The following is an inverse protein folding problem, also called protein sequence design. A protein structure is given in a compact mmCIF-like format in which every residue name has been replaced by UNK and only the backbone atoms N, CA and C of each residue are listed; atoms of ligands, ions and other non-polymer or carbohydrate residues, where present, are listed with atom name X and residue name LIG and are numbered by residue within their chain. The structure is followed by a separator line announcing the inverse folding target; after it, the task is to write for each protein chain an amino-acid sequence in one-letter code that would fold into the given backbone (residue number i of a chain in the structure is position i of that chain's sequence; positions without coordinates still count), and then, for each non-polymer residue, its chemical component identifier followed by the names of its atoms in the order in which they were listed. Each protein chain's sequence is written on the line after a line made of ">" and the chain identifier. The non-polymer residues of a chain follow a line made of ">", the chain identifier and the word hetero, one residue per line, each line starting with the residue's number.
data_IF_180339847510
#
_entry.id   IF_180339847510
#
_cell.length_a   1.000
_cell.length_b   1.000
_cell.length_c   1.000
_cell.angle_alpha   90.00
_cell.angle_beta   90.00
_cell.angle_gamma   90.00
#
_symmetry.space_group_name_H-M   'P 1'
#
loop_
_entity.id
_entity.type
_entity.pdbx_description
1 polymer ?
#
# COMPACT_ATOMS: atom_id res chain seq x y z
N UNK A 1 11.83 1.68 2.19
CA UNK A 1 10.67 2.74 3.26
C UNK A 1 11.17 2.22 4.62
N UNK A 2 11.32 0.82 4.66
CA UNK A 2 11.73 0.68 6.24
C UNK A 2 12.48 1.07 7.31
N UNK A 3 13.54 1.39 6.32
CA UNK A 3 15.08 2.35 6.74
C UNK A 3 14.66 3.57 7.19
N UNK A 4 13.54 4.47 7.32
CA UNK A 4 12.98 5.92 7.74
C UNK A 4 11.55 5.47 8.27
N UNK A 5 11.07 4.43 8.52
CA UNK A 5 9.95 4.20 9.39
C UNK A 5 10.37 3.60 10.39
N UNK A 6 11.38 2.79 10.82
CA UNK A 6 12.26 2.25 12.56
C UNK A 6 12.65 3.18 12.88
N UNK A 7 12.93 4.71 12.50
CA UNK A 7 13.66 5.48 13.26
C UNK A 7 12.72 6.50 14.00
N UNK A 8 11.69 6.66 15.60
CA UNK A 8 11.13 7.15 16.07
C UNK A 8 11.62 8.81 15.59
N UNK A 9 10.46 9.85 15.99
CA UNK A 9 10.17 10.67 15.89
C UNK A 9 10.22 11.08 14.57
N UNK A 10 10.51 10.29 13.17
CA UNK A 10 10.41 10.82 11.89
C UNK A 10 8.82 10.38 11.60
N UNK A 11 8.33 11.75 10.89
CA UNK A 11 7.15 11.11 9.79
C UNK A 11 7.76 10.49 8.34
N UNK A 12 6.95 9.42 7.85
CA UNK A 12 7.10 8.82 6.83
C UNK A 12 5.80 8.68 6.10
N UNK A 13 6.20 9.55 4.75
CA UNK A 13 4.85 9.11 3.74
C UNK A 13 5.31 9.14 2.56
N UNK A 14 4.46 8.02 1.79
CA UNK A 14 4.38 8.29 0.50
C UNK A 14 3.26 7.84 -0.69
N UNK A 15 3.29 9.17 -0.99
CA UNK A 15 1.86 9.42 -2.11
C UNK A 15 1.80 8.41 -2.78
N UNK A 16 -0.10 8.04 -3.31
CA UNK A 16 0.12 7.36 -4.38
C UNK A 16 -0.20 8.03 -5.62
N UNK A 17 -1.01 8.73 -5.06
CA UNK A 17 -2.17 9.91 -6.27
C UNK A 17 -1.06 11.43 -6.35
N UNK A 18 -2.06 12.50 -7.97
CA UNK A 18 -1.29 13.97 -7.41
C UNK A 18 -2.29 14.58 -6.35
N UNK A 19 -2.99 14.18 -6.45
CA UNK A 19 -4.21 14.26 -5.08
C UNK A 19 -3.62 14.04 -3.87
N UNK A 20 -2.92 13.17 -3.37
CA UNK A 20 -2.06 12.68 -2.05
C UNK A 20 -1.10 13.44 -1.93
N UNK A 21 -0.43 13.17 -3.14
CA UNK A 21 1.27 14.42 -2.58
C UNK A 21 0.88 15.73 -2.51
N UNK A 22 -0.12 16.26 -3.62
CA UNK A 22 -0.43 17.78 -3.21
C UNK A 22 -1.02 18.15 -1.88
N UNK A 23 -1.59 17.07 -0.78
CA UNK A 23 -2.47 17.08 0.22
C UNK A 23 -1.56 17.07 1.45
N UNK A 24 -0.59 15.69 1.37
CA UNK A 24 0.79 15.31 2.43
C UNK A 24 1.50 16.01 2.54
N UNK A 25 1.46 16.79 1.08
CA UNK A 25 3.43 17.71 0.83
C UNK A 25 3.36 18.68 1.77
N UNK A 26 1.44 19.60 1.40
CA UNK A 26 0.95 21.04 2.30
C UNK A 26 1.34 20.40 3.85
N UNK A 27 0.78 19.39 4.67
CA UNK A 27 0.99 18.81 5.69
C UNK A 27 1.90 18.82 6.13
N UNK A 28 2.87 18.38 5.74
CA UNK A 28 4.80 18.08 5.98
C UNK A 28 5.02 19.34 5.82
N UNK A 29 4.78 20.66 5.11
CA UNK A 29 5.67 21.45 4.63
C UNK A 29 5.43 22.60 6.31
N UNK A 30 3.75 22.29 6.48
CA UNK A 30 3.00 22.91 7.83
C UNK A 30 3.63 22.37 8.94
N UNK A 31 4.21 20.97 9.28
CA UNK A 31 4.36 20.23 10.30
C UNK A 31 5.80 20.81 10.91
N UNK A 32 6.00 20.86 12.54
CA UNK A 32 6.75 21.14 13.45
C UNK A 32 7.61 20.21 13.56
N UNK A 33 7.39 18.56 13.01
CA UNK A 33 8.41 17.19 13.29
C UNK A 33 9.02 17.02 11.77
N UNK A 34 10.17 16.53 11.60
CA UNK A 34 11.02 16.31 10.37
C UNK A 34 9.79 15.12 9.73
N UNK A 35 9.78 15.68 8.70
CA UNK A 35 8.95 14.39 7.34
C UNK A 35 9.24 14.03 6.45
N UNK A 36 9.94 12.82 6.15
CA UNK A 36 10.43 12.33 4.83
C UNK A 36 9.25 11.55 4.23
N UNK A 37 9.60 12.35 2.99
CA UNK A 37 8.40 12.52 1.91
C UNK A 37 8.88 11.79 0.70
N UNK A 38 8.54 10.72 0.72
CA UNK A 38 8.69 9.66 -0.61
C UNK A 38 8.21 9.50 -1.36
N UNK A 39 8.64 9.92 -2.79
CA UNK A 39 7.87 10.23 -3.91
C UNK A 39 8.51 9.49 -5.10
N UNK A 40 7.16 9.09 -5.83
CA UNK A 40 7.77 7.66 -6.60
C UNK A 40 7.88 8.12 -8.02
N UNK A 41 9.05 8.25 -8.94
CA UNK A 41 9.37 9.01 -9.51
C UNK A 41 8.98 8.18 -11.23
N UNK A 42 7.83 6.78 -10.97
CA UNK A 42 7.39 6.20 -12.17
C UNK A 42 5.91 7.19 -12.07
N UNK A 43 5.44 7.29 -11.01
CA UNK A 43 4.13 8.19 -10.77
C UNK A 43 3.97 9.87 -11.78
N UNK A 44 5.18 10.28 -10.99
CA UNK A 44 4.81 11.90 -11.65
C UNK A 44 4.42 12.32 -13.69
N UNK A 45 4.48 10.98 -14.63
CA UNK A 45 3.99 11.63 -15.86
C UNK A 45 3.00 10.09 -16.32
N UNK A 46 2.15 9.93 -14.84
CA UNK A 46 1.21 8.51 -15.07
C UNK A 46 0.05 9.45 -15.37
N UNK A 47 -0.98 9.18 -16.32
CA UNK A 47 -2.06 9.94 -16.99
C UNK A 47 -3.00 9.33 -15.32
N UNK A 48 -2.94 7.92 -15.09
CA UNK A 48 -4.18 7.31 -14.15
C UNK A 48 -3.99 8.63 -12.96
N UNK A 49 -2.91 9.04 -12.76
CA UNK A 49 -2.51 9.53 -11.21
C UNK A 49 -2.94 11.42 -11.29
N UNK A 50 -3.43 11.54 -12.35
CA UNK A 50 -3.81 13.00 -12.29
C UNK A 50 -5.11 13.15 -11.49
N UNK A 51 -5.24 14.49 -11.25
CA UNK A 51 -6.50 14.75 -10.54
C UNK A 51 -6.60 16.57 -10.35
N UNK A 52 -8.02 16.89 -10.40
CA UNK A 52 -8.20 18.32 -10.44
C UNK A 52 -7.41 18.95 -9.33
N UNK A 53 -6.75 20.19 -9.75
CA UNK A 53 -6.35 21.24 -8.67
C UNK A 53 -7.44 21.15 -7.05
N UNK A 54 -6.91 20.72 -6.19
CA UNK A 54 -8.05 20.68 -4.79
C UNK A 54 -7.93 22.44 -4.05
N UNK A 55 -7.23 22.89 -5.31
CA UNK A 55 -7.36 24.66 -4.14
C UNK A 55 -6.04 24.77 -3.33
N UNK A 56 -5.87 25.96 -2.73
CA UNK A 56 -5.15 26.52 -1.85
C UNK A 56 -4.69 25.88 -0.55
N UNK A 57 -5.93 25.31 -0.29
CA UNK A 57 -6.02 25.11 1.31
C UNK A 57 -6.44 23.84 1.31
N UNK A 58 -6.50 22.62 1.09
CA UNK A 58 -6.36 20.93 0.96
C UNK A 58 -5.75 20.75 1.74
N UNK A 59 -5.56 19.62 1.99
CA UNK A 59 -4.46 19.13 3.52
C UNK A 59 -5.03 17.91 3.33
N UNK A 60 -3.91 16.92 3.89
CA UNK A 60 -3.99 15.25 4.00
C UNK A 60 -3.52 15.30 5.57
N UNK A 61 -4.31 15.01 6.51
CA UNK A 61 -3.50 14.93 7.79
C UNK A 61 -2.78 13.42 7.59
N UNK A 62 -1.98 13.54 8.25
CA UNK A 62 -0.74 12.34 8.90
C UNK A 62 -1.97 10.64 9.46
N UNK A 63 -1.19 9.86 9.14
CA UNK A 63 -1.84 8.24 9.31
C UNK A 63 -3.18 8.64 9.11
N UNK A 64 -3.75 8.72 8.03
CA UNK A 64 -5.21 8.57 7.45
C UNK A 64 -4.84 7.85 5.96
N UNK A 65 -5.35 6.50 6.02
CA UNK A 65 -5.55 5.97 4.98
C UNK A 65 -6.76 5.94 4.38
N UNK A 66 -6.59 5.56 3.00
CA UNK A 66 -8.13 5.77 2.36
C UNK A 66 -8.07 4.49 1.33
N UNK A 67 -9.13 3.73 1.68
CA UNK A 67 -10.10 2.70 0.87
C UNK A 67 -10.03 3.44 -0.49
N UNK A 68 -9.77 2.81 -1.66
CA UNK A 68 -9.66 3.30 -2.97
C UNK A 68 -10.67 2.60 -3.88
N UNK A 69 -11.02 1.33 -3.47
CA UNK A 69 -11.85 0.40 -3.93
C UNK A 69 -12.54 -0.81 -2.65
N UNK A 70 -13.59 -0.79 -2.26
CA UNK A 70 -14.36 -1.17 -1.33
C UNK A 70 -14.27 -2.79 -1.69
N UNK A 71 -14.37 -3.78 -0.34
CA UNK A 71 -14.52 -5.01 -1.31
C UNK A 71 -14.85 -6.09 0.35
N UNK A 72 -15.42 -7.57 0.23
CA UNK A 72 -15.97 -8.09 1.30
C UNK A 72 -15.04 -9.38 1.51
N UNK A 73 -13.89 -9.83 0.65
CA UNK A 73 -13.25 -11.15 0.60
C UNK A 73 -11.91 -11.07 0.74
N UNK A 74 -11.25 -10.02 0.74
CA UNK A 74 -9.71 -9.85 0.69
C UNK A 74 -9.38 -8.25 0.82
N UNK A 75 -8.53 -8.02 2.35
CA UNK A 75 -8.18 -6.93 2.49
C UNK A 75 -6.53 -6.72 1.81
N UNK A 76 -6.54 -6.05 0.79
CA UNK A 76 -5.67 -5.83 0.57
C UNK A 76 -4.53 -4.44 0.85
N UNK A 77 -3.43 -4.29 1.56
CA UNK A 77 -3.00 -2.84 1.96
C UNK A 77 -1.51 -2.40 1.32
N UNK A 78 -1.59 -1.36 0.91
CA UNK A 78 -0.38 -1.28 -0.05
C UNK A 78 -0.15 0.65 -0.30
N UNK A 79 0.64 0.83 -0.85
CA UNK A 79 1.32 2.28 -1.11
C UNK A 79 2.09 2.88 -2.20
N UNK A 80 2.20 3.91 -2.35
CA UNK A 80 2.89 4.39 -3.26
C UNK A 80 2.66 3.77 -5.27
N UNK A 81 3.78 3.03 -5.75
CA UNK A 81 3.04 2.84 -7.42
C UNK A 81 2.85 1.07 -7.04
N UNK A 82 2.61 0.59 -6.14
CA UNK A 82 2.04 -0.45 -6.37
C UNK A 82 0.35 -0.85 -6.18
N UNK A 83 -0.03 0.48 -5.90
CA UNK A 83 -1.13 1.17 -5.89
C UNK A 83 -2.26 0.68 -7.10
N UNK A 84 -1.75 1.16 -7.82
CA UNK A 84 -1.84 0.86 -9.57
C UNK A 84 -2.21 -0.90 -9.76
N UNK A 85 -1.21 -1.16 -9.72
CA UNK A 85 -0.93 -2.69 -9.99
C UNK A 85 -2.14 -3.51 -9.09
N UNK A 86 -1.96 -3.31 -8.03
CA UNK A 86 -3.27 -3.79 -7.04
C UNK A 86 -4.81 -3.59 -7.69
N UNK A 87 -4.69 -2.25 -7.93
CA UNK A 87 -6.22 -1.84 -8.44
C UNK A 87 -6.60 -2.88 -9.20
N UNK A 88 -5.55 -3.15 -11.00
CA UNK A 88 -5.78 -3.47 -11.70
C UNK A 88 -5.65 -5.45 -11.91
N UNK A 89 -5.29 -5.94 -11.02
CA UNK A 89 -5.22 -6.72 -10.29
C UNK A 89 -6.74 -7.25 -9.60
N UNK A 90 -7.50 -6.82 -8.97
CA UNK A 90 -8.13 -6.05 -8.06
C UNK A 90 -10.15 -6.40 -9.29
N UNK A 91 -9.62 -5.65 -10.05
CA UNK A 91 -10.91 -5.34 -11.40
C UNK A 91 -10.77 -6.80 -11.74
N UNK A 92 -9.47 -7.24 -12.49
CA UNK A 92 -9.49 -8.67 -13.50
C UNK A 92 -9.85 -9.65 -12.49
N UNK A 93 -9.68 -9.63 -10.92
CA UNK A 93 -10.10 -10.89 -10.26
C UNK A 93 -11.57 -10.93 -9.92
N UNK A 94 -12.17 -10.13 -9.99
CA UNK A 94 -14.16 -9.59 -10.03
C UNK A 94 -14.26 -10.84 -10.75
N UNK A 95 -14.25 -10.63 -12.17
CA UNK A 95 -15.00 -11.59 -12.64
C UNK A 95 -15.02 -12.71 -12.81
N UNK A 96 -13.89 -13.61 -11.57
CA UNK A 96 -13.96 -14.72 -10.70
C UNK A 96 -14.37 -14.97 -9.35
N UNK A 97 -15.10 -13.29 -9.34
CA UNK A 97 -16.18 -13.56 -8.16
C UNK A 97 -15.16 -13.30 -6.71
N UNK A 98 -14.24 -12.91 -6.59
CA UNK A 98 -13.16 -12.41 -5.56
C UNK A 98 -13.21 -10.44 -5.56
N UNK A 99 -13.66 -10.29 -4.27
CA UNK A 99 -14.72 -8.73 -4.26
C UNK A 99 -13.16 -8.28 -3.35
N UNK A 100 -12.11 -7.65 -3.56
CA UNK A 100 -10.82 -7.33 -2.97
C UNK A 100 -11.00 -5.58 -2.51
N UNK A 101 -11.42 -5.60 -1.11
CA UNK A 101 -11.16 -3.87 -0.57
C UNK A 101 -9.19 -3.62 -0.93
N UNK A 102 -9.53 -2.69 -1.03
CA UNK A 102 -7.74 -2.36 -1.82
C UNK A 102 -7.55 -0.34 -0.62
N UNK A 103 -6.67 -1.21 0.26
CA UNK A 103 -6.30 0.57 1.51
C UNK A 103 -5.15 0.99 0.39
N UNK A 104 -4.90 2.59 0.36
CA UNK A 104 -3.59 3.20 0.22
C UNK A 104 -3.28 3.96 1.70
N UNK A 105 -2.36 3.37 2.10
CA UNK A 105 -1.45 3.88 3.79
C UNK A 105 -1.41 5.83 3.81
N UNK A 106 -0.62 5.68 2.22
CA UNK A 106 -0.65 7.24 2.49
C UNK A 106 0.74 7.81 3.33
N UNK A 107 0.02 7.74 4.62
CA UNK A 107 1.37 7.23 5.88
C UNK A 107 1.89 6.20 6.13
N UNK A 108 3.19 6.31 6.44
CA UNK A 108 3.64 4.45 7.03
C UNK A 108 4.37 4.99 8.51
N UNK A 109 4.67 6.44 8.75
CA UNK A 109 4.71 6.52 10.36
C UNK A 109 4.64 7.80 10.43
N UNK A 110 3.43 7.74 11.55
CA UNK A 110 2.59 6.49 11.85
C UNK A 110 1.82 5.97 10.66
N UNK A 111 1.35 4.44 11.06
CA UNK A 111 0.21 4.45 9.81
C UNK A 111 -1.10 4.17 10.57
N UNK A 112 -1.96 3.82 9.58
CA UNK A 112 -3.46 3.72 10.12
C UNK A 112 -3.75 2.33 10.47
N UNK A 113 -3.03 2.22 11.70
CA UNK A 113 -3.39 0.94 12.09
C UNK A 113 -5.38 0.70 12.22
N UNK A 114 -5.67 1.50 12.29
CA UNK A 114 -7.53 1.15 13.17
C UNK A 114 -7.94 0.95 11.43
N UNK A 115 -8.24 1.87 10.61
CA UNK A 115 -8.42 1.16 8.80
C UNK A 115 -8.16 -0.07 8.68
N UNK A 116 -6.92 -0.15 8.95
CA UNK A 116 -6.45 -1.75 8.51
C UNK A 116 -7.10 -3.01 9.12
N UNK A 117 -7.32 -2.71 10.77
CA UNK A 117 -7.45 -3.60 11.64
C UNK A 117 -9.17 -3.49 11.12
N UNK A 118 -10.25 -2.45 10.65
CA UNK A 118 -11.59 -2.77 10.40
C UNK A 118 -11.68 -3.28 9.33
N UNK A 119 -10.85 -3.14 8.50
CA UNK A 119 -11.06 -3.76 6.88
C UNK A 119 -10.64 -5.26 7.10
N UNK A 120 -9.47 -5.47 7.66
CA UNK A 120 -9.58 -7.18 8.26
C UNK A 120 -10.33 -7.75 8.62
N UNK A 121 -11.21 -7.36 9.80
CA UNK A 121 -11.72 -8.19 10.79
C UNK A 121 -13.11 -8.00 9.71
N UNK A 122 -13.50 -7.34 8.79
CA UNK A 122 -14.88 -7.43 7.67
C UNK A 122 -14.54 -8.07 6.68
N UNK A 123 -13.03 -8.77 6.17
CA UNK A 123 -12.83 -9.82 5.26
C UNK A 123 -12.07 -10.82 5.60
N UNK A 124 -11.48 -10.84 6.27
CA UNK A 124 -11.21 -11.84 7.52
C UNK A 124 -9.76 -12.49 6.71
N UNK A 125 -9.30 -12.09 5.82
CA UNK A 125 -7.91 -12.88 4.77
C UNK A 125 -7.46 -11.23 4.57
N UNK A 126 -6.08 -10.84 4.74
CA UNK A 126 -5.26 -10.05 4.65
C UNK A 126 -4.05 -9.73 3.48
N UNK A 127 -4.04 -9.25 2.57
CA UNK A 127 -2.68 -9.25 1.65
C UNK A 127 -2.33 -7.96 1.95
N UNK A 128 -0.32 -7.84 2.07
CA UNK A 128 0.33 -6.47 2.13
C UNK A 128 0.98 -6.73 1.13
N UNK A 129 0.93 -5.68 0.26
CA UNK A 129 1.93 -5.16 -0.98
C UNK A 129 2.69 -3.66 -0.68
N UNK A 130 3.84 -3.59 -1.46
CA UNK A 130 4.76 -2.71 -1.26
C UNK A 130 6.30 -3.18 -2.53
N UNK A 131 6.51 -2.10 -3.19
CA UNK A 131 7.60 -2.23 -3.67
C UNK A 131 8.89 -2.35 -3.11
N UNK A 132 9.48 -2.23 -2.22
CA UNK A 132 11.22 -2.91 -1.15
C UNK A 132 10.77 -4.43 -1.04
N UNK A 133 12.16 -4.83 -0.73
CA UNK A 133 12.51 -6.40 -0.81
C UNK A 133 11.39 -7.32 0.11
N UNK A 134 11.27 -8.24 0.00
CA UNK A 134 9.96 -9.17 0.94
C UNK A 134 10.86 -9.45 2.18
N UNK A 135 11.93 -9.66 2.54
CA UNK A 135 12.74 -9.67 3.32
C UNK A 135 12.91 -7.90 3.97
N UNK A 136 12.78 -8.13 5.44
CA UNK A 136 13.22 -6.68 6.08
C UNK A 136 12.33 -6.03 5.26
N UNK A 137 11.37 -5.81 4.85
CA UNK A 137 10.37 -4.92 3.54
C UNK A 137 8.81 -4.02 5.13
N UNK A 138 8.83 -3.21 4.59
CA UNK A 138 7.97 -2.47 5.52
C UNK A 138 6.80 -3.60 5.70
N UNK A 139 6.09 -3.86 4.91
CA UNK A 139 4.74 -4.99 5.02
C UNK A 139 4.92 -6.09 5.98
N UNK A 140 6.22 -6.34 6.29
CA UNK A 140 6.73 -7.41 7.68
C UNK A 140 6.37 -6.81 8.76
N UNK A 141 6.10 -5.66 9.02
CA UNK A 141 5.56 -4.69 10.19
C UNK A 141 4.31 -4.92 10.31
N UNK A 142 3.54 -4.40 9.18
CA UNK A 142 2.24 -4.54 8.69
C UNK A 142 1.33 -6.16 9.25
N UNK A 143 2.15 -7.00 8.67
CA UNK A 143 1.81 -8.03 8.88
C UNK A 143 2.11 -8.85 10.17
N UNK A 144 2.71 -8.66 10.95
CA UNK A 144 2.72 -8.62 12.50
C UNK A 144 1.63 -8.35 13.21
N UNK A 145 1.62 -6.91 13.06
CA UNK A 145 0.85 -6.01 13.17
C UNK A 145 -0.87 -6.31 13.19
N UNK A 146 -1.02 -7.05 12.07
CA UNK A 146 -2.19 -7.47 11.72
C UNK A 146 -2.48 -9.04 12.84
N UNK A 147 -1.51 -9.72 12.41
CA UNK A 147 -1.39 -11.26 13.02
C UNK A 147 -1.80 -11.26 14.85
N UNK A 148 -1.08 -9.92 15.11
CA UNK A 148 -1.13 -9.77 16.84
C UNK A 148 -2.80 -9.44 17.21
N UNK A 149 -2.99 -8.20 16.42
CA UNK A 149 -4.24 -7.73 16.29
C UNK A 149 -5.60 -7.99 15.98
N UNK A 150 -5.58 -8.90 14.85
CA UNK A 150 -6.51 -9.15 14.33
C UNK A 150 -6.52 -10.97 14.13
N UNK A 151 -5.86 -11.82 14.89
CA UNK A 151 -5.82 -13.13 14.37
C UNK A 151 -7.06 -14.34 15.10
N UNK A 152 -8.02 -13.49 15.46
CA UNK A 152 -9.25 -14.39 16.15
C UNK A 152 -10.61 -14.33 14.81
N UNK A 153 -10.12 -12.95 13.59
CA UNK A 153 -10.80 -12.63 12.84
C UNK A 153 -10.31 -13.22 11.71
N UNK A 154 -8.79 -14.11 11.43
CA UNK A 154 -7.95 -14.33 10.13
C UNK A 154 -8.53 -15.79 9.88
N UNK A 155 -8.73 -16.01 9.04
CA UNK A 155 -9.35 -17.17 7.85
C UNK A 155 -7.76 -17.89 7.54
N UNK A 156 -7.03 -16.88 6.68
CA UNK A 156 -6.12 -17.32 5.75
C UNK A 156 -4.74 -16.31 6.86
N UNK A 157 -3.42 -16.67 6.58
CA UNK A 157 -2.44 -16.38 6.99
C UNK A 157 -1.95 -15.12 6.17
N UNK A 158 -1.73 -14.29 6.65
CA UNK A 158 -1.19 -12.45 5.93
C UNK A 158 -0.06 -12.52 5.04
N UNK A 159 -0.61 -12.84 3.78
CA UNK A 159 -0.33 -13.09 2.62
C UNK A 159 0.93 -11.33 2.27
N UNK A 160 2.31 -11.55 1.58
CA UNK A 160 3.03 -10.27 1.24
C UNK A 160 3.35 -10.55 -0.56
N UNK A 161 2.94 -9.61 -0.76
CA UNK A 161 3.31 -9.48 -2.24
C UNK A 161 4.13 -8.17 -2.56
N UNK A 162 5.53 -8.76 -2.78
CA UNK A 162 7.49 -7.69 -2.65
C UNK A 162 7.57 -7.60 -3.63
N UNK A 163 9.01 -7.14 -3.83
CA UNK A 163 9.99 -7.72 -4.99
C UNK A 163 11.03 -8.50 -4.22
N UNK A 164 11.50 -9.42 -5.01
CA UNK A 164 12.48 -10.15 -4.57
C UNK A 164 13.57 -9.75 -3.68
N UNK A 165 14.52 -10.49 -3.12
CA UNK A 165 15.80 -9.64 -2.27
C UNK A 165 17.15 -9.71 -3.20
N UNK A 166 17.13 -8.89 -4.59
CA UNK A 166 17.71 -8.94 -5.69
C UNK A 166 17.97 -7.16 -5.52
N UNK A 167 19.02 -6.98 -5.72
CA UNK A 167 19.28 -5.27 -6.74
C UNK A 167 18.20 -4.87 -7.86
N UNK A 168 18.24 -4.19 -8.02
CA UNK A 168 17.01 -3.65 -9.23
C UNK A 168 17.69 -3.82 -10.59
N UNK A 169 17.73 -4.96 -11.66
CA UNK A 169 18.40 -4.65 -12.64
C UNK A 169 18.14 -3.67 -13.27
N UNK A 170 19.29 -3.36 -14.49
CA UNK A 170 19.01 -2.83 -15.34
C UNK A 170 18.41 -2.55 -16.39
N UNK A 171 17.96 -3.96 -17.29
CA UNK A 171 17.26 -4.42 -18.35
C UNK A 171 16.02 -4.60 -17.67
N UNK A 172 14.96 -4.26 -18.69
CA UNK A 172 13.72 -4.11 -18.27
C UNK A 172 13.05 -5.51 -17.93
N UNK A 173 13.48 -6.38 -18.36
CA UNK A 173 13.13 -7.43 -17.86
C UNK A 173 13.68 -8.26 -17.03
N UNK A 174 14.34 -7.60 -15.94
CA UNK A 174 14.91 -7.90 -14.63
C UNK A 174 14.12 -7.09 -13.98
N UNK A 175 14.10 -5.75 -14.25
CA UNK A 175 13.70 -5.13 -13.62
C UNK A 175 11.68 -5.99 -13.20
N UNK A 176 11.52 -6.20 -14.28
CA UNK A 176 10.12 -6.68 -14.29
C UNK A 176 9.96 -8.17 -13.80
N UNK A 177 10.43 -8.72 -13.88
CA UNK A 177 11.32 -9.84 -12.83
C UNK A 177 11.33 -9.78 -10.97
N UNK A 178 11.71 -8.69 -11.07
CA UNK A 178 12.32 -8.19 -9.54
C UNK A 178 11.12 -7.68 -8.85
N UNK A 179 10.28 -6.70 -9.47
CA UNK A 179 9.18 -5.81 -8.80
C UNK A 179 8.03 -6.30 -9.22
N UNK A 180 6.77 -6.07 -8.08
CA UNK A 180 6.23 -6.90 -8.11
C UNK A 180 4.71 -6.33 -9.19
N UNK A 181 4.45 -7.51 -10.00
CA UNK A 181 3.60 -7.23 -11.38
C UNK A 181 2.02 -7.92 -10.74
N UNK A 182 0.97 -6.90 -11.92
CA UNK A 182 -0.09 -7.32 -11.62
C UNK A 182 -0.71 -8.90 -11.68
N UNK A 183 0.41 -9.78 -12.26
CA UNK A 183 0.29 -11.23 -12.09
C UNK A 183 0.36 -11.98 -10.73
N UNK A 184 1.74 -11.57 -10.14
CA UNK A 184 1.56 -11.30 -8.66
C UNK A 184 0.49 -11.37 -7.86
N UNK A 185 -0.31 -9.88 -7.88
CA UNK A 185 -1.33 -9.62 -6.82
C UNK A 185 -2.24 -11.02 -7.20
N UNK A 186 -2.95 -11.03 -8.93
CA UNK A 186 -3.86 -11.85 -8.90
C UNK A 186 -3.67 -13.50 -8.43
N UNK A 187 -2.63 -13.94 -8.47
CA UNK A 187 -2.05 -15.06 -8.19
C UNK A 187 -2.31 -15.00 -6.53
N UNK A 188 -1.94 -13.72 -5.77
CA UNK A 188 -1.87 -13.77 -4.29
C UNK A 188 -3.47 -13.64 -3.91
N UNK A 189 -4.26 -13.04 -4.72
CA UNK A 189 -5.88 -12.90 -4.57
C UNK A 189 -6.60 -14.17 -4.63
N UNK A 190 -6.48 -14.75 -5.80
CA UNK A 190 -6.77 -16.64 -6.08
C UNK A 190 -6.24 -17.37 -4.75
N UNK A 191 -4.59 -17.19 -4.53
CA UNK A 191 -4.52 -18.11 -3.31
C UNK A 191 -5.17 -17.62 -1.66
N UNK A 192 -5.17 -16.91 -1.70
CA UNK A 192 -5.73 -16.44 -0.36
C UNK A 192 -7.39 -16.52 0.05
N UNK A 193 -8.28 -16.19 -1.15
CA UNK A 193 -9.35 -16.41 -1.41
C UNK A 193 -9.97 -18.18 -1.70
N UNK A 194 -8.91 -18.81 -1.26
CA UNK A 194 -9.03 -20.37 -1.79
C UNK A 194 -9.24 -20.90 0.35
N UNK A 195 -8.69 -20.25 1.37
CA UNK A 195 -9.39 -20.89 2.42
C UNK A 195 -10.40 -19.92 2.91
#
# INVERSE_FOLDING_TARGET
>A
ASLFTHCPGLRVVCPATALDANGLLRTAIRCDDPVIFLEHKHLYRQTYNKSPNPGPNFMIPFGKAKIVRGGTDVTLVTYGATLQRALSAANAVQEEGISVEVIDLRTLSPWDREAVFDSVKKTSRAIVAYEDSISWGYGAEIAAEIADGCFAWLDAPVKRVASTDTFVGYAPQLEDAILPQVEDFKAAYREIAKY
#
